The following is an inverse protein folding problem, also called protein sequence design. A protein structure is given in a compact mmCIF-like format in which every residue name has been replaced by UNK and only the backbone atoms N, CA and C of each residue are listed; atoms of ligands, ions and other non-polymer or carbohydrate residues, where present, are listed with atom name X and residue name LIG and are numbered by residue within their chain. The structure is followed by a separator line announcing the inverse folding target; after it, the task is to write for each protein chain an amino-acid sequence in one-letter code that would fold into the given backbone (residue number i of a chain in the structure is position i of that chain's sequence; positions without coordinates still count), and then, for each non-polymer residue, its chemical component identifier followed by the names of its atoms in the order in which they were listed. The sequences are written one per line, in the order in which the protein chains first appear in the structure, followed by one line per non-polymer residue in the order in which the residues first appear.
data_IF_748989886828
#
_entry.id   IF_748989886828
#
_cell.length_a   1.000
_cell.length_b   1.000
_cell.length_c   1.000
_cell.angle_alpha   90.00
_cell.angle_beta   90.00
_cell.angle_gamma   90.00
#
_symmetry.space_group_name_H-M   'P 1'
#
loop_
_entity.id
_entity.type
_entity.pdbx_description
1 polymer ?
#
# COMPACT_ATOMS: atom_id res chain seq x y z
N UNK A 1 -13.65 8.86 -7.76
CA UNK A 1 -13.01 7.49 -6.81
C UNK A 1 -13.49 8.08 -5.38
N UNK A 2 -13.88 7.39 -4.36
CA UNK A 2 -14.35 7.27 -3.22
C UNK A 2 -13.16 6.97 -2.28
N UNK A 3 -13.84 6.72 -1.03
CA UNK A 3 -12.92 5.81 -0.04
C UNK A 3 -12.70 4.64 -0.31
N UNK A 4 -14.05 4.11 -0.64
CA UNK A 4 -14.18 2.44 -0.64
C UNK A 4 -13.39 2.12 -2.13
N UNK A 5 -13.72 2.99 -3.00
CA UNK A 5 -13.02 2.18 -4.10
C UNK A 5 -11.93 2.50 -4.31
N UNK A 6 -10.81 3.36 -3.22
CA UNK A 6 -9.51 3.72 -3.18
C UNK A 6 -9.52 2.38 -2.07
N UNK A 7 -9.54 1.79 -1.49
CA UNK A 7 -9.83 0.96 -0.47
C UNK A 7 -9.41 -0.39 -1.14
N UNK A 8 -10.45 -0.48 -2.45
CA UNK A 8 -10.42 -1.42 -2.85
C UNK A 8 -9.27 -1.72 -3.79
N UNK A 9 -9.01 -0.70 -4.50
CA UNK A 9 -7.99 -0.38 -5.52
C UNK A 9 -6.53 -1.02 -4.58
N UNK A 10 -6.45 -0.33 -3.60
CA UNK A 10 -5.18 -0.61 -2.54
C UNK A 10 -4.97 -1.73 -2.11
N UNK A 11 -6.17 -2.46 -1.67
CA UNK A 11 -6.17 -4.26 -1.16
C UNK A 11 -5.69 -4.75 -2.65
N UNK A 12 -6.74 -4.86 -3.38
CA UNK A 12 -6.48 -5.09 -4.65
C UNK A 12 -5.17 -5.37 -5.33
N UNK A 13 -4.31 -3.97 -5.14
CA UNK A 13 -3.19 -4.07 -5.69
C UNK A 13 -2.13 -5.06 -5.48
N UNK A 14 -2.23 -4.53 -4.06
CA UNK A 14 -1.18 -5.35 -2.98
C UNK A 14 -1.51 -6.62 -2.23
N UNK A 15 -2.67 -7.28 -2.57
CA UNK A 15 -3.23 -8.73 -2.03
C UNK A 15 -2.77 -8.75 -0.90
N UNK A 16 -2.24 -10.11 -0.33
CA UNK A 16 -0.90 -10.76 0.39
C UNK A 16 -0.07 -9.96 1.35
N UNK A 17 0.57 -9.03 0.35
CA UNK A 17 1.54 -7.96 0.72
C UNK A 17 0.96 -6.96 1.60
N UNK A 18 -0.47 -6.63 1.79
CA UNK A 18 -1.07 -5.59 2.49
C UNK A 18 -1.75 -6.08 3.76
N UNK A 19 -1.61 -5.77 4.88
CA UNK A 19 -2.85 -6.04 5.84
C UNK A 19 -3.46 -4.51 6.49
N UNK A 20 -5.16 -4.52 5.74
CA UNK A 20 -5.63 -3.01 5.91
C UNK A 20 -5.84 -2.71 7.08
N UNK A 21 -5.94 -1.49 7.43
CA UNK A 21 -5.79 -1.28 8.96
C UNK A 21 -7.36 -0.50 9.15
N UNK A 22 -7.72 0.73 8.20
CA UNK A 22 -9.11 1.50 8.23
C UNK A 22 -8.84 1.96 7.23
N UNK A 23 -10.22 2.57 7.02
CA UNK A 23 -10.65 3.10 6.15
C UNK A 23 -11.66 4.71 6.52
N UNK A 24 -11.17 5.84 6.43
CA UNK A 24 -11.23 7.37 6.59
C UNK A 24 -12.56 7.80 5.65
N UNK A 25 -13.49 7.41 5.52
CA UNK A 25 -14.69 7.86 4.35
C UNK A 25 -14.32 9.49 4.81
N UNK A 26 -14.67 10.05 5.62
CA UNK A 26 -14.87 11.40 5.74
C UNK A 26 -13.64 12.17 5.43
N UNK A 27 -12.11 11.72 5.58
CA UNK A 27 -11.11 12.41 5.22
C UNK A 27 -10.58 10.97 4.10
N UNK A 28 -11.36 10.83 3.35
CA UNK A 28 -10.79 9.84 2.31
C UNK A 28 -9.53 8.82 2.40
N UNK A 29 -8.99 8.99 3.20
CA UNK A 29 -7.85 8.11 3.78
C UNK A 29 -8.36 7.01 3.90
N UNK A 30 -7.13 5.91 3.51
CA UNK A 30 -6.79 4.42 3.02
C UNK A 30 -5.95 4.44 3.98
N UNK A 31 -5.77 3.42 4.78
CA UNK A 31 -4.40 2.71 5.41
C UNK A 31 -3.95 1.53 5.96
N UNK A 32 -2.84 0.85 5.37
CA UNK A 32 -2.68 -0.75 5.34
C UNK A 32 -1.08 -0.54 5.55
N UNK A 33 -0.83 -1.86 6.47
CA UNK A 33 0.68 -2.76 6.76
C UNK A 33 0.95 -3.19 5.51
N UNK A 34 2.00 -2.47 4.62
CA UNK A 34 2.86 -3.92 3.71
C UNK A 34 4.16 -4.49 4.58
N UNK A 35 4.24 -5.61 3.88
CA UNK A 35 4.84 -6.36 4.77
C UNK A 35 5.10 -6.80 5.90
N UNK A 36 4.18 -6.80 6.76
CA UNK A 36 4.45 -6.49 8.12
C UNK A 36 5.14 -5.23 8.64
N UNK A 37 5.67 -4.52 7.79
CA UNK A 37 6.94 -3.88 8.37
C UNK A 37 6.21 -2.13 7.80
N UNK A 38 5.81 -1.42 7.16
CA UNK A 38 5.31 -0.68 6.47
C UNK A 38 4.36 0.19 7.20
N UNK A 39 3.86 1.14 7.40
CA UNK A 39 3.21 1.90 7.29
C UNK A 39 2.51 2.46 6.78
N UNK A 40 1.67 2.44 5.35
CA UNK A 40 1.38 2.92 4.31
C UNK A 40 0.04 3.74 4.46
N UNK A 41 -0.13 4.96 3.98
CA UNK A 41 -1.27 5.57 3.89
C UNK A 41 -1.51 6.51 2.82
N UNK A 42 -2.38 6.33 2.10
CA UNK A 42 -2.96 6.74 0.68
C UNK A 42 -4.25 7.78 1.23
N UNK A 43 -4.92 9.05 0.24
CA UNK A 43 -5.66 9.78 0.91
C UNK A 43 -6.30 10.06 -0.65
N UNK A 44 -7.48 10.73 -0.99
CA UNK A 44 -7.94 11.62 -1.44
C UNK A 44 -7.97 13.02 -1.28
N UNK A 45 -7.70 14.22 -1.93
CA UNK A 45 -8.06 15.14 -1.65
C UNK A 45 -8.91 15.96 -2.47
N UNK A 46 -10.33 15.99 -1.48
CA UNK A 46 -11.68 16.69 -2.27
C UNK A 46 -11.10 18.13 -2.99
N UNK A 47 -10.17 18.91 -2.59
CA UNK A 47 -10.29 20.54 -2.96
C UNK A 47 -9.60 19.92 -4.31
N UNK A 48 -8.89 19.62 -4.53
CA UNK A 48 -8.65 18.79 -5.97
C UNK A 48 -8.32 18.19 -6.43
N UNK A 49 -8.66 17.03 -6.00
CA UNK A 49 -8.81 15.43 -6.71
C UNK A 49 -7.67 15.09 -6.77
N UNK A 50 -6.56 15.08 -5.95
CA UNK A 50 -5.50 14.73 -6.18
C UNK A 50 -5.27 13.14 -5.12
N UNK A 51 -4.39 12.74 -5.56
CA UNK A 51 -4.07 11.31 -4.91
C UNK A 51 -2.62 11.35 -3.95
N UNK A 52 -2.85 11.37 -3.08
CA UNK A 52 -1.58 11.51 -1.95
C UNK A 52 -1.01 9.62 -1.60
N UNK A 53 -0.18 9.67 -1.37
CA UNK A 53 0.15 8.20 -0.89
C UNK A 53 1.94 8.59 -0.21
N UNK A 54 1.97 7.87 0.93
CA UNK A 54 2.83 8.39 1.94
C UNK A 54 3.39 7.04 2.79
N UNK A 55 4.92 6.64 3.12
CA UNK A 55 4.71 5.76 4.45
C UNK A 55 5.07 6.45 5.83
N UNK A 56 4.43 6.15 6.54
CA UNK A 56 4.87 7.02 7.85
C UNK A 56 5.81 6.42 9.07
N UNK A 57 6.73 7.11 9.19
CA UNK A 57 8.04 7.07 10.47
C UNK A 57 7.98 7.59 11.05
N UNK A 58 7.64 7.18 12.37
CA UNK A 58 7.51 7.59 14.16
C UNK A 58 6.17 8.38 13.97
N UNK A 59 6.19 9.79 14.32
CA UNK A 59 4.95 10.40 15.20
C UNK A 59 4.41 11.20 13.84
N UNK A 60 5.62 12.06 13.44
CA UNK A 60 5.84 13.53 12.21
C UNK A 60 6.39 12.88 11.13
N UNK A 61 6.85 12.20 10.62
CA UNK A 61 7.62 11.95 9.56
C UNK A 61 6.97 10.89 8.55
N UNK A 62 6.81 11.14 7.33
CA UNK A 62 5.82 10.90 6.02
C UNK A 62 7.10 10.88 5.24
N UNK A 63 7.29 9.39 4.59
CA UNK A 63 8.17 9.87 3.00
C UNK A 63 7.27 9.05 1.98
N UNK A 64 7.46 10.76 1.32
CA UNK A 64 6.17 10.72 0.09
C UNK A 64 7.26 10.73 -1.58
N UNK A 65 8.64 10.83 -0.86
CA UNK A 65 9.84 10.14 -2.19
C UNK A 65 10.70 9.25 -2.03
N UNK A 66 10.29 8.54 -2.71
CA UNK A 66 10.90 6.65 -3.02
C UNK A 66 11.90 7.11 -3.64
N UNK A 67 12.79 7.02 -3.37
CA UNK A 67 14.70 7.00 -4.36
C UNK A 67 14.51 7.92 -5.22
N UNK A 68 13.95 9.12 -5.12
CA UNK A 68 14.15 10.29 -5.88
C UNK A 68 12.82 10.24 -7.14
N UNK A 69 12.03 9.10 -6.51
CA UNK A 69 10.64 9.16 -7.54
C UNK A 69 9.19 9.77 -6.25
N UNK A 70 8.54 9.97 -7.14
CA UNK A 70 7.36 10.84 -6.57
C UNK A 70 5.79 9.83 -7.13
N UNK A 71 5.09 9.51 -6.51
CA UNK A 71 3.85 9.29 -6.69
C UNK A 71 2.77 10.14 -7.70
N UNK A 72 2.32 10.12 -8.04
CA UNK A 72 1.44 10.95 -9.04
C UNK A 72 0.44 11.56 -7.74
N UNK A 73 0.53 13.06 -8.23
CA UNK A 73 -0.95 13.48 -8.03
C UNK A 73 -2.16 13.32 -8.61
N UNK A 74 -2.15 12.23 -9.50
CA UNK A 74 -3.05 12.37 -10.29
C UNK A 74 -4.11 10.78 -9.56
N UNK A 75 -5.30 10.98 -9.31
CA UNK A 75 -6.35 10.29 -8.93
C UNK A 75 -6.82 9.44 -10.16
N UNK A 76 -6.54 9.05 -11.07
CA UNK A 76 -7.02 8.09 -12.41
C UNK A 76 -6.30 6.73 -11.74
N UNK A 77 -6.92 5.36 -11.93
CA UNK A 77 -6.75 4.03 -11.69
C UNK A 77 -5.18 3.77 -12.16
N UNK A 78 -4.83 4.31 -12.91
CA UNK A 78 -3.46 4.14 -13.58
C UNK A 78 -2.60 4.42 -12.93
N UNK A 79 -2.41 6.10 -12.66
CA UNK A 79 -1.96 6.62 -12.50
C UNK A 79 -1.86 6.61 -10.91
N UNK A 80 -2.47 6.11 -10.13
CA UNK A 80 -2.42 5.40 -8.54
C UNK A 80 -1.81 4.27 -8.19
N UNK A 81 -2.20 3.02 -9.41
CA UNK A 81 -1.46 2.02 -9.54
C UNK A 81 0.14 1.78 -9.79
N UNK A 82 0.61 2.78 -10.55
CA UNK A 82 1.73 3.56 -10.48
C UNK A 82 2.65 3.77 -9.78
N UNK A 83 1.66 4.39 -8.62
CA UNK A 83 2.07 5.24 -7.42
C UNK A 83 2.50 3.85 -6.67
N UNK A 84 1.64 2.90 -6.54
CA UNK A 84 1.40 2.48 -5.38
C UNK A 84 2.46 1.62 -6.29
N UNK A 85 3.48 0.88 -7.44
CA UNK A 85 4.24 0.24 -7.56
C UNK A 85 5.60 1.13 -7.66
N UNK A 86 5.91 2.16 -7.24
CA UNK A 86 6.89 2.99 -6.36
C UNK A 86 7.02 2.45 -5.31
N UNK A 87 5.97 2.34 -4.66
CA UNK A 87 5.87 1.87 -2.98
C UNK A 87 6.36 0.74 -2.92
N UNK A 88 5.89 -0.25 -3.61
CA UNK A 88 6.04 -1.84 -3.53
C UNK A 88 7.54 -2.07 -4.11
N UNK A 89 8.04 -1.32 -4.77
CA UNK A 89 9.75 -1.74 -5.56
C UNK A 89 10.60 -1.05 -3.82
N UNK A 90 9.87 0.08 -3.20
CA UNK A 90 10.82 0.48 -2.77
C UNK A 90 11.14 0.00 -1.12
N UNK A 91 9.69 -0.56 -0.59
CA UNK A 91 9.59 -1.50 0.31
C UNK A 91 10.29 -2.68 0.18
N UNK A 92 10.17 -3.52 -0.78
CA UNK A 92 10.64 -4.65 -1.39
C UNK A 92 12.54 -4.68 -1.45
N UNK A 93 12.64 -3.27 -2.10
CA UNK A 93 14.44 -3.17 -1.40
C UNK A 93 14.84 -2.99 -0.14
N UNK A 94 14.15 -2.48 0.53
CA UNK A 94 14.05 -2.44 1.74
C UNK A 94 14.20 -3.37 3.02
N UNK A 95 14.17 -4.47 2.13
CA UNK A 95 13.51 -5.92 3.21
C UNK A 95 14.81 -6.76 2.33
N UNK A 96 15.43 -7.74 3.29
CA UNK A 96 16.00 -8.93 3.15
C UNK A 96 15.50 -10.03 2.15
N UNK A 97 15.77 -10.56 1.19
CA UNK A 97 15.20 -11.53 0.49
C UNK A 97 14.46 -12.68 1.59
N UNK A 98 15.78 -12.98 2.45
CA UNK A 98 15.01 -14.07 3.53
C UNK A 98 14.02 -13.88 3.94
N UNK A 99 13.39 -12.58 4.44
CA UNK A 99 12.47 -11.98 4.99
C UNK A 99 11.19 -12.09 3.70
N UNK A 100 11.52 -11.52 2.48
CA UNK A 100 10.13 -11.99 1.33
C UNK A 100 10.16 -12.93 1.36
N UNK A 101 10.70 -14.35 1.17
CA UNK A 101 10.61 -15.52 1.47
C UNK A 101 9.66 -16.15 2.18
N UNK A 102 10.55 -16.03 3.53
CA UNK A 102 9.19 -16.25 4.38
C UNK A 102 7.96 -15.85 4.51
N UNK A 103 7.97 -14.21 4.58
CA UNK A 103 6.56 -13.73 4.20
C UNK A 103 5.75 -14.44 2.96
N UNK A 104 5.79 -14.48 1.93
CA UNK A 104 5.35 -14.91 0.70
C UNK A 104 5.18 -16.96 1.15
N UNK A 105 5.89 -17.53 2.06
CA UNK A 105 5.56 -18.66 2.17
C UNK A 105 4.15 -18.54 3.15
N UNK A 106 3.89 -17.34 4.34
CA UNK A 106 3.17 -17.64 5.14
C UNK A 106 2.29 -17.30 4.76
N UNK A 107 1.66 -16.62 3.78
CA UNK A 107 0.80 -15.80 3.47
C UNK A 107 0.11 -16.33 1.98
N UNK A 108 0.82 -16.96 1.43
CA UNK A 108 1.06 -17.48 0.08
C UNK A 108 1.07 -18.61 -0.34
N UNK A 109 1.81 -19.23 0.64
CA UNK A 109 2.11 -21.06 -0.25
C UNK A 109 1.06 -21.63 0.71
N UNK A 110 1.10 -21.88 2.35
CA UNK A 110 0.04 -21.81 3.08
C UNK A 110 -1.14 -22.22 3.41
N UNK A 111 -1.46 -21.37 2.33
CA UNK A 111 -3.24 -21.10 1.82
C UNK A 111 -3.49 -22.50 1.05
N UNK A 112 -2.53 -22.64 -0.05
CA UNK A 112 -2.58 -24.06 -0.40
C UNK A 112 -2.33 -25.39 -0.22
N UNK A 113 -1.69 -25.54 1.65
CA UNK A 113 -1.33 -26.38 2.26
C UNK A 113 -2.53 -26.85 2.81
N UNK A 114 -3.84 -25.98 3.14
CA UNK A 114 -5.03 -26.47 4.04
C UNK A 114 -6.46 -26.52 2.97
N UNK A 115 -6.26 -27.04 1.88
CA UNK A 115 -7.01 -27.28 0.78
C UNK A 115 -7.09 -28.85 0.20
N UNK A 116 -6.11 -29.52 0.94
CA UNK A 116 -6.11 -30.74 0.54
C UNK A 116 -6.82 -31.63 1.73
N UNK A 117 -7.73 -31.57 2.42
CA UNK A 117 -8.79 -32.20 3.27
C UNK A 117 -9.85 -32.45 2.88
#
# INVERSE_FOLDING_TARGET
MNADELYDLVEGFFGYKAKMRYINSATKEVACILYDSFWLKCDLDDQYGRFGAGLEIGKESIITEFLGKRCSLNSDVESIKKSLQIIDEYCRLRLPDKFLDAYYKAYVLNQYEDCDI
#
